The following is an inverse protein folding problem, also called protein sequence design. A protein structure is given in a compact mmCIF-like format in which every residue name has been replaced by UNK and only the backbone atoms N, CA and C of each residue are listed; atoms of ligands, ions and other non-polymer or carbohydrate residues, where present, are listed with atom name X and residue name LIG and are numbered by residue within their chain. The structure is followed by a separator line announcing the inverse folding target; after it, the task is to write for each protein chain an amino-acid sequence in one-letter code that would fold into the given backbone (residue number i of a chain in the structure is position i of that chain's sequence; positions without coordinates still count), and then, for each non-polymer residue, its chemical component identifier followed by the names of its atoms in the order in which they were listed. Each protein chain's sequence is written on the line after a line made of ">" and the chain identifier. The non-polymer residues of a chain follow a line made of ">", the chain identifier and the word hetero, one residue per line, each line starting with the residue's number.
data_IF_470520934105
#
_entry.id   IF_470520934105
#
_cell.length_a   1.000
_cell.length_b   1.000
_cell.length_c   1.000
_cell.angle_alpha   90.00
_cell.angle_beta   90.00
_cell.angle_gamma   90.00
#
_symmetry.space_group_name_H-M   'P 1'
#
loop_
_entity.id
_entity.type
_entity.pdbx_description
1 polymer ?
#
# COMPACT_ATOMS: atom_id res chain seq x y z
N UNK A 1 26.25 -6.17 -15.30
CA UNK A 1 26.87 -6.72 -13.68
C UNK A 1 28.36 -6.38 -14.54
N UNK A 2 29.13 -6.16 -15.39
CA UNK A 2 30.30 -5.88 -15.70
C UNK A 2 30.98 -4.88 -14.93
N UNK A 3 29.99 -3.69 -15.10
CA UNK A 3 30.34 -2.24 -14.49
C UNK A 3 30.06 -2.12 -13.29
N UNK A 4 29.11 -2.83 -12.24
CA UNK A 4 28.93 -3.31 -11.32
C UNK A 4 30.47 -3.69 -10.24
N UNK A 5 30.79 -4.51 -11.19
CA UNK A 5 32.60 -5.04 -10.82
C UNK A 5 33.63 -4.02 -10.48
N UNK A 6 33.16 -2.92 -11.50
CA UNK A 6 34.44 -2.42 -11.88
C UNK A 6 33.91 -0.85 -11.14
N UNK A 7 33.46 -0.46 -10.05
CA UNK A 7 32.77 0.38 -9.49
C UNK A 7 33.08 0.71 -8.30
N UNK A 8 33.91 -0.41 -7.64
CA UNK A 8 34.32 -1.02 -6.45
C UNK A 8 33.45 -0.49 -5.02
N UNK A 9 31.98 -0.56 -5.19
CA UNK A 9 31.85 -0.59 -4.16
C UNK A 9 30.85 -1.41 -3.75
N UNK A 10 31.09 -1.69 -1.83
CA UNK A 10 30.75 -2.56 -1.27
C UNK A 10 29.45 -2.88 -0.91
N UNK A 11 28.75 -1.85 -1.36
CA UNK A 11 26.84 -2.60 -1.96
C UNK A 11 26.30 -1.86 -2.85
N UNK A 12 26.08 -2.30 -3.85
CA UNK A 12 25.28 -2.07 -5.07
C UNK A 12 24.49 -2.99 -5.24
N UNK A 13 23.02 -2.19 -5.35
CA UNK A 13 21.58 -3.26 -5.81
C UNK A 13 21.31 -2.83 -6.95
N UNK A 14 20.86 -3.95 -8.23
CA UNK A 14 20.34 -3.21 -9.46
C UNK A 14 19.29 -4.40 -9.22
N UNK A 15 18.23 -3.84 -9.45
CA UNK A 15 16.95 -4.35 -9.80
C UNK A 15 15.83 -3.41 -10.99
N UNK A 16 15.54 -4.57 -11.77
CA UNK A 16 14.44 -3.98 -12.55
C UNK A 16 12.99 -3.54 -11.52
N UNK A 17 12.65 -2.39 -11.28
CA UNK A 17 11.62 -2.19 -10.43
C UNK A 17 10.49 -1.34 -11.39
N UNK A 18 9.39 -2.15 -11.58
CA UNK A 18 8.04 -1.54 -11.81
C UNK A 18 7.74 -0.69 -10.62
N UNK A 19 7.86 0.45 -10.49
CA UNK A 19 7.06 1.32 -9.68
C UNK A 19 5.84 1.33 -9.65
N UNK A 20 5.35 1.58 -10.49
CA UNK A 20 3.82 1.60 -10.58
C UNK A 20 2.92 0.20 -9.99
N UNK A 21 3.78 -0.78 -10.48
CA UNK A 21 3.04 -2.08 -9.92
C UNK A 21 3.53 -2.41 -8.30
N UNK A 22 4.54 -2.26 -8.15
CA UNK A 22 5.00 -1.97 -6.68
C UNK A 22 4.71 -0.96 -5.63
N UNK A 23 3.91 0.19 -5.99
CA UNK A 23 3.25 0.70 -5.51
C UNK A 23 2.13 0.96 -5.21
N UNK A 24 1.05 -0.02 -6.68
CA UNK A 24 -0.07 0.39 -6.39
C UNK A 24 -0.48 -1.09 -5.01
N UNK A 25 -0.03 -1.86 -5.71
CA UNK A 25 -0.66 -2.98 -4.51
C UNK A 25 -0.60 -2.37 -2.56
N UNK A 26 -1.85 -2.72 -2.38
CA UNK A 26 -2.10 -2.22 -0.73
C UNK A 26 -1.72 -2.89 0.17
N UNK A 27 -1.30 -3.68 -0.33
CA UNK A 27 -0.24 -5.20 0.90
C UNK A 27 0.93 -4.43 1.12
N UNK A 28 1.70 -4.11 -0.29
CA UNK A 28 3.13 -3.20 -0.09
C UNK A 28 2.37 -2.01 -0.37
N UNK A 29 1.24 -1.60 0.85
CA UNK A 29 1.18 -0.25 1.01
C UNK A 29 2.91 0.33 1.65
N UNK A 30 3.60 1.04 1.12
CA UNK A 30 4.13 2.05 2.31
C UNK A 30 3.76 2.81 3.58
N UNK A 31 4.04 2.47 4.47
CA UNK A 31 3.88 2.89 5.46
C UNK A 31 4.75 4.15 5.44
N UNK A 32 4.23 5.44 5.35
CA UNK A 32 4.67 6.49 4.61
C UNK A 32 6.45 6.16 4.97
N UNK A 33 7.41 5.80 4.27
CA UNK A 33 8.89 5.74 4.13
C UNK A 33 9.26 6.85 3.30
N UNK A 34 10.28 7.30 3.76
CA UNK A 34 11.02 8.12 2.83
C UNK A 34 12.27 7.57 1.95
N UNK A 35 11.76 6.43 2.05
CA UNK A 35 13.03 5.57 1.76
C UNK A 35 13.21 5.53 -0.01
N UNK A 36 12.27 6.08 -0.73
CA UNK A 36 12.40 6.49 -2.26
C UNK A 36 11.99 7.95 -2.67
N UNK A 37 12.09 8.57 -1.62
CA UNK A 37 12.37 10.33 -2.16
C UNK A 37 13.07 10.66 -2.81
N UNK A 38 14.16 9.75 -2.68
CA UNK A 38 15.39 10.67 -3.49
C UNK A 38 15.30 9.76 -4.88
N UNK A 39 14.52 8.89 -5.34
CA UNK A 39 14.23 8.29 -6.98
C UNK A 39 12.89 8.52 -7.26
N UNK A 40 13.44 9.71 -8.54
CA UNK A 40 12.28 10.19 -9.08
C UNK A 40 11.11 9.72 -9.81
N UNK A 41 11.53 8.52 -10.44
CA UNK A 41 10.33 7.28 -11.16
C UNK A 41 9.64 6.89 -9.38
N UNK A 42 10.22 6.28 -8.29
CA UNK A 42 9.04 6.19 -8.01
C UNK A 42 8.05 6.68 -6.82
N UNK A 43 8.77 8.55 -6.77
CA UNK A 43 7.96 9.63 -6.40
C UNK A 43 6.69 10.31 -7.27
N UNK A 44 7.17 9.96 -8.40
CA UNK A 44 6.05 10.05 -9.69
C UNK A 44 4.77 8.80 -9.41
N UNK A 45 5.18 7.77 -9.09
CA UNK A 45 4.64 6.56 -8.83
C UNK A 45 3.69 7.23 -7.79
N UNK A 46 4.08 7.26 -6.16
CA UNK A 46 3.49 7.74 -4.84
C UNK A 46 2.36 9.48 -5.59
N UNK A 47 2.75 10.08 -6.02
CA UNK A 47 1.91 11.07 -6.20
C UNK A 47 0.78 10.46 -6.79
N UNK A 48 1.15 9.49 -7.85
CA UNK A 48 -0.16 8.96 -9.04
C UNK A 48 -0.49 8.55 -8.03
N UNK A 49 -0.67 7.66 -6.95
CA UNK A 49 -1.13 6.63 -5.99
C UNK A 49 -2.34 8.06 -5.00
N UNK A 50 -1.39 8.82 -4.60
CA UNK A 50 -2.27 9.78 -3.46
C UNK A 50 -3.37 10.79 -4.47
N UNK A 51 -2.67 11.11 -6.00
CA UNK A 51 -3.56 11.46 -6.67
C UNK A 51 -4.83 11.06 -7.12
N UNK A 52 -4.68 9.72 -6.88
CA UNK A 52 -6.01 8.52 -7.53
C UNK A 52 -6.63 8.74 -5.96
N UNK A 53 -6.38 8.71 -4.86
CA UNK A 53 -7.04 8.60 -3.81
C UNK A 53 -7.64 10.35 -3.32
N UNK A 54 -6.89 11.14 -4.31
CA UNK A 54 -7.75 12.68 -4.61
C UNK A 54 -8.46 13.27 -5.17
N UNK A 55 -8.42 12.17 -5.64
CA UNK A 55 -9.53 12.32 -7.40
C UNK A 55 -11.03 12.78 -6.66
N UNK A 56 -11.87 13.44 -7.18
CA UNK A 56 -13.37 13.74 -6.78
C UNK A 56 -14.02 12.32 -6.46
N UNK A 57 -13.94 11.54 -6.14
CA UNK A 57 -15.24 10.41 -5.95
C UNK A 57 -16.40 10.94 -5.89
N UNK A 58 -17.12 11.45 -7.36
CA UNK A 58 -18.83 11.59 -7.31
C UNK A 58 -19.17 10.55 -6.89
N UNK A 59 -20.78 11.33 -6.03
CA UNK A 59 -21.16 10.87 -5.11
C UNK A 59 -20.61 9.71 -4.29
N UNK A 60 -18.75 9.73 -3.38
CA UNK A 60 -18.44 9.02 -2.72
C UNK A 60 -19.18 7.63 -2.98
N UNK A 61 -18.92 6.57 -3.58
CA UNK A 61 -19.60 5.52 -3.48
C UNK A 61 -18.40 4.57 -2.77
N UNK A 62 -18.70 5.38 -1.42
CA UNK A 62 -18.40 4.57 -0.15
C UNK A 62 -18.08 2.89 -0.25
N UNK A 63 -16.66 2.73 0.14
CA UNK A 63 -16.58 1.67 -0.22
C UNK A 63 -17.04 0.29 0.68
N UNK A 64 -17.64 -1.06 0.39
CA UNK A 64 -18.46 -1.73 0.65
C UNK A 64 -17.92 -1.83 2.31
N UNK A 65 -16.92 -1.94 2.79
CA UNK A 65 -16.94 -1.81 4.31
C UNK A 65 -17.46 -0.71 5.17
N UNK A 66 -17.30 1.10 4.11
CA UNK A 66 -17.07 2.08 5.00
C UNK A 66 -19.03 2.05 4.67
N UNK A 67 -19.68 1.60 3.61
CA UNK A 67 -21.08 1.26 3.93
C UNK A 67 -22.04 0.41 5.21
N UNK A 68 -20.48 -0.73 5.26
CA UNK A 68 -21.17 -1.64 6.52
C UNK A 68 -20.96 -0.65 7.79
N UNK A 69 -19.90 0.15 7.93
CA UNK A 69 -19.57 1.11 9.36
C UNK A 69 -20.47 2.05 9.37
N UNK A 70 -20.49 2.67 8.17
CA UNK A 70 -22.05 4.15 8.74
C UNK A 70 -23.38 3.84 9.33
N UNK A 71 -23.19 3.06 9.29
CA UNK A 71 -24.95 2.18 9.68
C UNK A 71 -24.77 1.73 11.19
N UNK A 72 -23.71 1.57 11.89
CA UNK A 72 -23.28 1.40 13.14
C UNK A 72 -22.77 2.21 14.30
N UNK A 73 -23.14 1.74 15.40
CA UNK A 73 -22.58 2.79 16.78
C UNK A 73 -21.04 3.04 16.63
N UNK A 74 -20.25 3.37 17.25
CA UNK A 74 -18.91 3.97 17.39
C UNK A 74 -18.28 2.57 18.25
N UNK A 75 -19.30 1.97 19.19
CA UNK A 75 -18.24 0.45 19.55
C UNK A 75 -18.65 -0.61 18.79
N UNK A 76 -20.35 -1.02 17.61
CA UNK A 76 -20.18 -1.41 16.82
C UNK A 76 -19.07 -1.49 16.15
N UNK A 77 -18.79 -0.52 15.25
CA UNK A 77 -17.81 -0.23 14.26
C UNK A 77 -16.00 -0.59 14.87
N UNK A 78 -16.13 -0.38 15.59
CA UNK A 78 -14.65 -0.69 16.29
C UNK A 78 -14.29 -2.16 15.94
N UNK A 79 -15.41 -3.38 17.25
CA UNK A 79 -15.81 -4.94 16.76
C UNK A 79 -15.38 -4.83 15.38
N UNK A 80 -16.46 -4.23 14.41
CA UNK A 80 -16.43 -4.85 13.12
C UNK A 80 -15.44 -4.52 12.29
N UNK A 81 -14.53 -3.47 12.50
CA UNK A 81 -13.01 -3.23 12.38
C UNK A 81 -12.30 -4.32 12.27
N UNK A 82 -12.34 -4.75 14.03
CA UNK A 82 -11.33 -5.67 14.66
C UNK A 82 -11.35 -6.86 14.30
N UNK A 83 -12.81 -7.18 14.08
CA UNK A 83 -13.01 -8.97 13.73
C UNK A 83 -12.18 -8.73 11.91
N UNK A 84 -12.41 -7.81 11.13
CA UNK A 84 -12.25 -7.65 9.68
C UNK A 84 -10.53 -8.17 9.56
N UNK A 85 -10.29 -7.22 10.38
CA UNK A 85 -8.62 -7.31 10.67
C UNK A 85 -8.45 -8.71 11.11
N UNK A 86 -8.70 -9.00 11.79
CA UNK A 86 -7.98 -11.02 12.93
C UNK A 86 -8.64 -11.58 11.53
N UNK A 87 -9.87 -11.74 10.84
CA UNK A 87 -9.85 -12.52 9.94
C UNK A 87 -8.82 -12.45 8.35
N UNK A 88 -8.45 -11.46 8.01
CA UNK A 88 -7.84 -11.23 7.27
C UNK A 88 -6.22 -11.45 7.85
N UNK A 89 -5.73 -10.94 8.82
CA UNK A 89 -4.32 -11.54 9.06
C UNK A 89 -4.55 -12.83 9.74
N UNK A 90 -5.62 -13.76 9.60
CA UNK A 90 -5.68 -15.26 9.75
C UNK A 90 -5.28 -15.77 8.97
N UNK A 91 -6.23 -15.46 7.40
CA UNK A 91 -5.73 -15.58 5.96
C UNK A 91 -4.56 -15.64 5.70
N UNK A 92 -4.44 -14.59 5.74
CA UNK A 92 -2.50 -14.34 5.26
C UNK A 92 -1.57 -15.32 5.99
N UNK A 93 -1.63 -15.27 7.72
CA UNK A 93 -0.85 -16.20 8.09
C UNK A 93 -1.17 -17.80 8.18
N UNK A 94 -2.47 -18.59 7.16
CA UNK A 94 -2.48 -19.71 6.81
C UNK A 94 -3.59 -20.18 8.46
N UNK A 95 -4.17 -19.26 9.25
CA UNK A 95 -4.90 -19.56 10.31
C UNK A 95 -6.24 -19.36 10.11
N UNK A 96 -6.69 -19.38 9.10
CA UNK A 96 -8.08 -18.82 8.63
C UNK A 96 -8.36 -20.38 8.31
N UNK A 97 -9.53 -20.26 8.84
CA UNK A 97 -11.17 -21.61 9.11
C UNK A 97 -10.96 -22.18 7.98
#
# INVERSE_FOLDING_TARGET
>A
LHRALESGEAALAVADIAWDVLLADPGASPRATPLFDEIPEARKALDAVGTKAAAPEGPAQHGPLTQRLTGLSEAERDTALLDLVRTEVAAVLGYGT
#
